data_IF_649608576674
#
_entry.id   IF_649608576674
#
_cell.length_a   1.000
_cell.length_b   1.000
_cell.length_c   1.000
_cell.angle_alpha   90.00
_cell.angle_beta   90.00
_cell.angle_gamma   90.00
#
_symmetry.space_group_name_H-M   'P 1'
#
loop_
_entity.id
_entity.type
_entity.pdbx_description
1 polymer ?
#
# COMPACT_ATOMS: atom_id res chain seq x y z
N UNK A 1 3.43 19.94 -6.01
CA UNK A 1 2.74 18.46 -5.43
C UNK A 1 2.13 17.84 -3.95
N UNK A 2 2.29 18.59 -3.14
CA UNK A 2 1.39 18.47 -2.04
C UNK A 2 0.27 18.94 -1.76
N UNK A 3 0.05 20.07 -2.79
CA UNK A 3 -1.52 20.72 -3.01
C UNK A 3 -2.30 19.66 -3.82
N UNK A 4 -1.72 18.91 -5.08
CA UNK A 4 -2.33 18.34 -5.59
C UNK A 4 -2.42 16.69 -4.93
N UNK A 5 -1.56 16.42 -3.64
CA UNK A 5 -1.74 15.28 -3.21
C UNK A 5 -2.62 15.26 -1.51
N UNK A 6 -3.11 16.36 -1.43
CA UNK A 6 -3.97 17.03 0.01
C UNK A 6 -5.30 16.77 -1.28
N UNK A 7 -5.10 17.20 -2.53
CA UNK A 7 -7.22 17.31 -3.06
C UNK A 7 -7.10 15.81 -3.15
N UNK A 8 -6.22 15.27 -3.87
CA UNK A 8 -6.17 13.55 -4.37
C UNK A 8 -6.60 12.98 -3.20
N UNK A 9 -6.65 13.00 -1.75
CA UNK A 9 -6.08 12.36 -0.66
C UNK A 9 -7.56 12.79 -0.09
N UNK A 10 -8.38 14.19 0.37
CA UNK A 10 -9.97 14.43 0.64
C UNK A 10 -10.90 13.23 -0.42
N UNK A 11 -10.28 13.65 -1.93
CA UNK A 11 -11.32 13.33 -2.57
C UNK A 11 -11.36 11.77 -2.31
N UNK A 12 -10.14 10.75 -2.81
CA UNK A 12 -10.35 9.15 -2.35
C UNK A 12 -10.94 9.17 -0.91
N UNK A 13 -10.56 9.57 0.21
CA UNK A 13 -10.91 9.33 1.66
C UNK A 13 -12.81 9.88 1.42
N UNK A 14 -13.47 10.44 1.11
CA UNK A 14 -14.43 11.20 0.37
C UNK A 14 -15.49 9.78 0.15
N UNK A 15 -14.71 9.23 -1.24
CA UNK A 15 -15.28 8.06 -1.92
C UNK A 15 -15.13 6.78 -0.96
N UNK A 16 -14.15 6.38 -0.47
CA UNK A 16 -13.59 5.52 0.59
C UNK A 16 -14.87 5.48 1.62
N UNK A 17 -15.28 6.28 1.91
CA UNK A 17 -16.09 6.70 3.34
C UNK A 17 -17.56 6.50 2.85
N UNK A 18 -18.02 7.27 1.08
CA UNK A 18 -19.18 6.71 0.79
C UNK A 18 -19.26 4.88 0.39
N UNK A 19 -18.26 4.44 0.47
CA UNK A 19 -18.07 3.20 -0.42
C UNK A 19 -18.42 2.47 0.85
N UNK A 20 -17.93 2.27 1.73
CA UNK A 20 -16.85 1.54 2.83
C UNK A 20 -17.68 1.37 4.07
N UNK A 21 -17.87 2.63 4.43
CA UNK A 21 -17.89 3.58 6.14
C UNK A 21 -18.80 2.70 6.91
N UNK A 22 -20.05 2.18 6.42
CA UNK A 22 -20.63 1.46 7.02
C UNK A 22 -20.48 -0.27 6.49
N UNK A 23 -19.73 -0.48 6.03
CA UNK A 23 -19.08 -2.38 5.93
C UNK A 23 -18.79 -3.06 6.99
N UNK A 24 -19.40 -4.33 6.95
CA UNK A 24 -18.83 -4.95 8.48
C UNK A 24 -18.37 -6.21 7.88
N UNK A 25 -17.94 -5.80 6.22
CA UNK A 25 -16.81 -7.13 6.31
C UNK A 25 -15.42 -6.73 6.67
N UNK A 26 -14.77 -7.81 6.66
CA UNK A 26 -13.53 -7.69 7.74
C UNK A 26 -12.41 -7.34 6.87
N UNK A 27 -12.20 -7.57 5.84
CA UNK A 27 -11.69 -6.64 4.57
C UNK A 27 -11.28 -5.07 4.44
N UNK A 28 -12.62 -4.78 4.62
CA UNK A 28 -13.50 -3.64 4.70
C UNK A 28 -13.37 -2.50 6.16
N UNK A 29 -13.23 -3.32 6.91
CA UNK A 29 -13.03 -2.98 8.44
C UNK A 29 -11.45 -2.83 8.56
N UNK A 30 -10.59 -3.79 8.29
CA UNK A 30 -9.16 -3.94 8.08
C UNK A 30 -8.68 -2.84 7.47
N UNK A 31 -8.82 -2.39 6.11
CA UNK A 31 -8.71 -1.35 5.87
C UNK A 31 -9.05 0.30 6.24
N UNK A 32 -9.91 0.26 6.16
CA UNK A 32 -10.44 1.63 7.23
C UNK A 32 -9.69 1.79 8.42
N UNK A 33 -9.45 0.79 9.19
CA UNK A 33 -8.51 0.93 10.37
C UNK A 33 -7.12 1.17 10.08
N UNK A 34 -6.50 0.85 8.99
CA UNK A 34 -5.28 1.41 7.73
C UNK A 34 -5.35 2.73 7.72
N UNK A 35 -6.27 3.04 7.08
CA UNK A 35 -6.67 4.34 6.64
C UNK A 35 -7.05 5.90 7.68
N UNK A 36 -7.38 5.10 8.63
CA UNK A 36 -7.79 6.11 9.99
C UNK A 36 -5.96 5.98 10.65
N UNK A 37 -5.59 5.11 10.92
CA UNK A 37 -4.62 5.31 11.71
C UNK A 37 -3.06 5.07 10.67
N UNK A 38 -2.45 5.52 9.55
CA UNK A 38 -1.46 5.23 9.06
C UNK A 38 -0.71 6.42 9.54
N UNK A 39 -1.35 7.95 9.49
CA UNK A 39 -1.23 8.87 9.97
C UNK A 39 -0.33 8.54 11.24
N UNK A 40 -0.38 7.90 12.12
CA UNK A 40 -0.07 8.00 13.41
C UNK A 40 0.83 6.85 13.17
N UNK A 41 0.83 5.90 12.46
CA UNK A 41 1.97 4.31 12.12
C UNK A 41 3.18 5.12 11.16
N UNK A 42 3.02 5.87 10.25
CA UNK A 42 3.99 6.47 9.51
C UNK A 42 3.54 7.36 8.95
N UNK A 43 3.45 8.76 9.36
CA UNK A 43 3.42 9.99 9.18
C UNK A 43 3.51 10.42 8.08
N UNK A 44 4.70 10.60 7.29
CA UNK A 44 5.31 11.03 6.21
C UNK A 44 4.36 10.26 4.67
N UNK A 45 3.52 8.93 4.93
CA UNK A 45 2.62 8.22 4.11
C UNK A 45 1.03 9.06 4.33
N UNK A 46 1.00 10.00 5.04
CA UNK A 46 -0.46 10.46 5.33
C UNK A 46 -1.47 10.75 4.34
N UNK A 47 -1.34 10.59 2.73
CA UNK A 47 -2.25 11.50 1.80
C UNK A 47 -2.43 9.74 1.23
N UNK A 48 -3.83 9.09 1.11
CA UNK A 48 -4.34 8.30 0.41
C UNK A 48 -4.39 8.77 -1.19
N UNK A 49 -3.69 8.08 -1.79
CA UNK A 49 -3.18 8.24 -3.30
C UNK A 49 -3.90 7.61 -4.04
N UNK A 50 -4.48 6.59 -4.34
CA UNK A 50 -5.68 5.46 -4.65
C UNK A 50 -5.99 4.47 -3.91
N UNK A 51 -7.27 3.78 -4.36
CA UNK A 51 -7.61 2.57 -3.69
C UNK A 51 -8.37 1.85 -4.67
N UNK A 52 -8.09 0.50 -5.00
CA UNK A 52 -8.57 -0.44 -5.95
C UNK A 52 -8.60 0.27 -7.17
N UNK A 53 -7.15 0.27 -7.31
CA UNK A 53 -6.86 0.47 -8.77
C UNK A 53 -6.42 -0.55 -9.26
N UNK A 54 -6.70 -0.39 -11.02
CA UNK A 54 -6.75 -1.06 -11.54
C UNK A 54 -5.05 -1.77 -11.95
N UNK A 55 -4.88 -2.85 -12.08
CA UNK A 55 -3.52 -3.70 -12.02
C UNK A 55 -3.19 -3.98 -13.25
N UNK A 56 -3.71 -4.28 -14.22
CA UNK A 56 -3.99 -4.68 -15.65
C UNK A 56 -5.10 -3.63 -16.37
N UNK A 57 -4.36 -3.30 -17.78
CA UNK A 57 -5.21 -2.86 -18.31
C UNK A 57 -6.56 -3.66 -19.79
N UNK A 58 -5.96 -5.12 -19.23
CA UNK A 58 -6.55 -6.16 -20.11
C UNK A 58 -7.32 -7.50 -19.00
N UNK A 59 -8.37 -7.45 -19.18
CA UNK A 59 -9.71 -8.47 -19.04
C UNK A 59 -9.64 -9.26 -17.21
N UNK A 60 -9.72 -8.31 -16.59
CA UNK A 60 -11.25 -9.20 -15.04
C UNK A 60 -10.82 -8.24 -14.39
N UNK A 61 -12.22 -7.75 -13.55
CA UNK A 61 -12.34 -7.20 -12.49
C UNK A 61 -11.69 -7.94 -11.25
N UNK A 62 -10.65 -9.14 -11.38
CA UNK A 62 -10.01 -9.64 -10.54
C UNK A 62 -9.04 -9.36 -9.86
N UNK A 63 -8.16 -8.61 -10.45
CA UNK A 63 -6.97 -7.95 -10.11
C UNK A 63 -7.05 -5.89 -9.69
N UNK A 64 -7.38 -5.86 -8.40
CA UNK A 64 -7.44 -4.52 -7.92
C UNK A 64 -6.55 -4.53 -6.76
N UNK A 65 -5.47 -3.28 -7.01
CA UNK A 65 -4.44 -2.85 -6.24
C UNK A 65 -5.16 -2.24 -4.68
N UNK A 66 -4.86 -2.81 -3.95
CA UNK A 66 -5.61 -2.44 -2.64
C UNK A 66 -5.30 -0.65 -1.72
N UNK A 67 -4.37 -0.13 -1.56
CA UNK A 67 -3.90 0.83 -1.47
C UNK A 67 -2.88 1.72 -1.77
N UNK A 68 -2.81 2.85 -2.07
CA UNK A 68 -1.72 3.53 -2.02
C UNK A 68 -1.69 4.45 -1.21
N UNK A 69 -0.73 5.15 -0.51
CA UNK A 69 -0.13 6.43 0.05
C UNK A 69 0.73 7.25 0.23
N UNK A 70 0.98 8.59 -0.35
CA UNK A 70 2.02 9.07 -1.27
C UNK A 70 2.52 9.66 0.31
N UNK A 71 3.65 10.35 0.23
CA UNK A 71 4.47 10.97 1.12
C UNK A 71 4.80 12.37 0.16
N UNK A 72 5.12 13.25 1.41
CA UNK A 72 5.52 15.05 0.92
C UNK A 72 7.05 15.16 -0.15
N UNK A 73 7.68 13.57 -0.26
CA UNK A 73 8.53 13.64 -1.38
C UNK A 73 8.78 12.89 -1.98
N UNK A 74 6.96 12.79 -2.40
CA UNK A 74 7.11 11.55 -3.90
C UNK A 74 7.44 10.27 -3.64
N UNK A 75 7.45 9.90 -2.43
CA UNK A 75 7.31 8.26 -2.59
C UNK A 75 5.84 7.70 -2.41
N UNK A 76 5.37 6.64 -3.06
CA UNK A 76 4.27 5.95 -2.91
C UNK A 76 4.60 5.14 -2.32
N UNK A 77 3.58 4.52 -1.23
CA UNK A 77 4.04 3.31 -0.63
C UNK A 77 2.34 2.30 -0.73
N UNK A 78 2.64 0.95 -1.38
CA UNK A 78 1.61 0.02 -2.11
C UNK A 78 1.60 -0.50 -0.85
N UNK A 79 0.37 -0.82 0.08
CA UNK A 79 0.23 -1.63 0.82
C UNK A 79 -1.10 -2.80 0.38
N UNK A 80 -0.42 -4.07 0.62
CA UNK A 80 -1.56 -5.16 0.55
C UNK A 80 -2.11 -5.59 1.63
N UNK A 81 -3.56 -5.71 2.01
CA UNK A 81 -3.82 -5.90 3.11
C UNK A 81 -4.80 -7.09 2.71
N UNK A 82 -4.74 -7.90 3.92
CA UNK A 82 -5.43 -9.35 4.09
C UNK A 82 -6.14 -9.65 5.33
N UNK A 83 -7.03 -9.91 5.70
CA UNK A 83 -8.10 -10.67 6.22
C UNK A 83 -7.54 -12.05 6.42
N UNK A 84 -7.10 -12.48 7.46
CA UNK A 84 -6.52 -14.07 7.82
C UNK A 84 -7.31 -14.78 8.61
N UNK A 85 -7.98 -15.97 8.13
CA UNK A 85 -9.08 -16.58 8.41
C UNK A 85 -8.18 -17.81 9.47
N UNK A 86 -7.79 -17.20 10.57
CA UNK A 86 -7.35 -17.87 11.79
C UNK A 86 -8.34 -18.97 12.24
N UNK A 87 -8.36 -20.11 11.74
CA UNK A 87 -8.95 -20.99 12.23
C UNK A 87 -8.78 -21.90 13.65
N UNK A 88 -9.92 -22.65 13.84
CA UNK A 88 -9.57 -23.55 15.51
C UNK A 88 -8.19 -24.86 15.79
N UNK A 89 -7.67 -25.05 14.42
CA UNK A 89 -6.94 -25.91 14.75
C UNK A 89 -5.24 -25.36 14.76
N UNK A 90 -4.59 -25.59 15.45
CA UNK A 90 -3.03 -25.08 15.74
C UNK A 90 -2.23 -25.35 14.48
N UNK A 91 -2.05 -26.96 14.70
CA UNK A 91 -1.26 -27.44 13.74
C UNK A 91 -1.46 -26.88 12.17
N UNK A 92 -2.19 -27.29 11.28
CA UNK A 92 -2.94 -27.05 9.62
C UNK A 92 -2.97 -25.77 9.99
N UNK A 93 -3.23 -24.18 10.82
CA UNK A 93 -3.26 -22.93 11.19
C UNK A 93 -2.23 -22.57 10.69
N UNK A 94 -0.83 -22.85 11.43
CA UNK A 94 0.09 -22.07 11.25
C UNK A 94 1.00 -22.52 9.59
N UNK A 95 0.84 -23.75 8.86
CA UNK A 95 0.82 -23.99 7.55
C UNK A 95 0.04 -23.14 6.78
N UNK A 96 -1.15 -23.15 7.06
CA UNK A 96 -2.01 -22.13 6.37
C UNK A 96 -1.53 -20.50 6.37
N UNK A 97 -1.17 -20.38 7.49
CA UNK A 97 -0.94 -18.85 8.13
C UNK A 97 0.09 -18.26 7.42
N UNK A 98 0.62 -19.18 7.16
CA UNK A 98 2.70 -19.40 6.50
C UNK A 98 2.22 -19.01 5.46
N UNK A 99 1.45 -19.92 4.57
CA UNK A 99 1.15 -19.72 2.78
C UNK A 99 0.27 -18.82 2.53
N UNK A 100 -1.00 -17.85 3.51
CA UNK A 100 -1.33 -16.99 3.20
C UNK A 100 -0.50 -15.56 3.20
N UNK A 101 0.39 -15.80 4.17
CA UNK A 101 1.55 -14.42 4.90
C UNK A 101 2.45 -14.63 3.45
N UNK A 102 3.05 -15.64 3.01
CA UNK A 102 3.86 -15.42 1.62
C UNK A 102 3.00 -15.24 0.56
N UNK A 103 1.88 -15.75 0.40
CA UNK A 103 0.46 -14.94 -1.11
C UNK A 103 0.20 -13.65 -0.74
N UNK A 104 0.76 -13.04 0.27
CA UNK A 104 0.00 -11.49 0.53
C UNK A 104 1.17 -11.25 0.22
N UNK A 105 2.56 -11.28 0.55
CA UNK A 105 3.29 -10.62 0.22
C UNK A 105 4.31 -10.94 -1.27
N UNK A 106 4.18 -11.96 -1.65
CA UNK A 106 4.32 -12.32 -3.21
C UNK A 106 3.23 -11.55 -4.01
N UNK A 107 2.00 -11.26 -3.86
CA UNK A 107 0.83 -10.18 -4.19
C UNK A 107 1.39 -8.59 -4.12
N UNK A 108 1.97 -8.15 -3.04
CA UNK A 108 2.08 -6.46 -2.61
C UNK A 108 3.49 -6.91 -3.46
N UNK A 109 4.49 -8.01 -3.90
CA UNK A 109 5.50 -7.42 -4.44
C UNK A 109 5.26 -7.03 -6.24
N UNK A 110 3.97 -7.90 -6.54
CA UNK A 110 3.56 -7.78 -7.69
C UNK A 110 3.07 -6.20 -8.12
N UNK A 111 1.90 -5.61 -6.82
CA UNK A 111 1.84 -4.63 -7.39
C UNK A 111 2.66 -3.27 -6.80
N UNK A 112 3.99 -3.68 -6.11
CA UNK A 112 4.86 -2.88 -5.91
C UNK A 112 5.36 -2.50 -7.54
N UNK A 113 6.07 -3.48 -8.39
CA UNK A 113 6.68 -3.72 -9.78
C UNK A 113 5.53 -2.93 -10.93
N UNK A 114 3.92 -2.94 -10.37
CA UNK A 114 2.99 -2.27 -11.60
C UNK A 114 2.91 -1.13 -11.24
N UNK A 115 2.90 -0.63 -9.36
CA UNK A 115 2.36 0.76 -9.38
C UNK A 115 4.10 1.45 -10.06
N UNK A 116 5.22 1.17 -10.12
CA UNK A 116 5.96 1.40 -10.42
C UNK A 116 6.61 1.69 -11.96
N UNK A 117 5.60 0.96 -12.50
CA UNK A 117 5.69 1.36 -14.27
C UNK A 117 4.48 2.29 -13.95
N UNK A 118 3.63 2.19 -13.52
CA UNK A 118 2.13 3.46 -13.50
C UNK A 118 2.33 4.67 -13.23
N UNK A 119 3.41 4.50 -12.20
CA UNK A 119 3.55 5.99 -11.74
C UNK A 119 4.71 6.83 -11.61
N UNK A 120 5.69 5.97 -12.89
CA UNK A 120 7.34 6.36 -13.13
C UNK A 120 7.71 7.76 -13.52
N UNK A 121 6.16 8.74 -14.23
CA UNK A 121 6.45 10.09 -14.18
C UNK A 121 5.88 10.79 -12.94
N UNK A 122 5.53 10.24 -12.15
CA UNK A 122 4.65 10.95 -10.79
C UNK A 122 5.65 10.73 -9.17
N UNK A 123 6.09 9.44 -9.19
CA UNK A 123 6.44 9.07 -8.13
C UNK A 123 7.58 9.22 -8.27
N UNK A 124 9.39 9.79 -7.17
CA UNK A 124 10.34 9.49 -7.17
C UNK A 124 10.69 7.80 -6.68
N UNK A 125 9.93 7.89 -5.93
CA UNK A 125 9.96 5.91 -5.39
C UNK A 125 8.64 5.10 -5.22
N UNK A 126 8.93 4.07 -5.72
CA UNK A 126 7.83 3.30 -5.04
C UNK A 126 8.31 1.80 -4.03
N UNK A 127 7.47 1.97 -2.98
CA UNK A 127 7.80 1.38 -1.83
C UNK A 127 6.75 0.09 -1.73
N UNK A 128 6.55 -1.31 -1.28
CA UNK A 128 5.62 -1.90 -0.52
C UNK A 128 5.56 -2.55 0.32
N UNK A 129 4.49 -3.03 1.29
CA UNK A 129 4.43 -3.70 2.40
C UNK A 129 2.84 -4.28 2.57
N UNK A 130 2.72 -5.00 3.44
CA UNK A 130 1.40 -6.08 3.58
C UNK A 130 0.70 -5.26 4.71
N UNK A 131 -0.27 -5.37 5.04
CA UNK A 131 -0.97 -4.72 6.59
C UNK A 131 -2.01 -6.11 6.74
N UNK A 132 -2.13 -6.74 7.89
CA UNK A 132 -2.95 -8.15 8.08
C UNK A 132 -3.75 -7.75 9.38
N UNK A 133 -4.57 -8.68 9.54
CA UNK A 133 -5.38 -8.77 11.23
C UNK A 133 -4.57 -9.50 11.99
N UNK A 134 -3.39 -10.05 11.79
CA UNK A 134 -2.47 -11.36 12.43
C UNK A 134 -1.79 -10.19 13.89
N UNK A 135 -1.08 -9.16 13.26
CA UNK A 135 -1.00 -8.01 14.31
C UNK A 135 -0.94 -6.51 14.22
N UNK A 136 -1.81 -6.29 12.96
CA UNK A 136 -2.36 -4.93 12.85
C UNK A 136 -0.63 -4.07 12.43
N UNK A 137 0.06 -4.76 11.98
CA UNK A 137 1.26 -3.72 11.57
C UNK A 137 1.57 -3.87 10.25
N UNK A 138 2.05 -3.13 9.60
CA UNK A 138 2.67 -2.81 8.05
C UNK A 138 3.95 -3.55 8.07
N UNK A 139 4.41 -4.45 7.57
CA UNK A 139 5.05 -5.40 7.32
C UNK A 139 5.85 -4.88 5.93
N UNK A 140 7.21 -4.26 5.79
CA UNK A 140 7.59 -4.08 4.51
C UNK A 140 8.30 -4.75 3.42
N UNK A 141 8.43 -4.43 2.60
CA UNK A 141 8.72 -5.79 1.47
C UNK A 141 10.82 -5.42 1.37
N UNK A 142 11.44 -6.42 1.09
CA UNK A 142 13.24 -6.23 0.45
C UNK A 142 13.47 -5.18 0.87
N UNK A 143 13.07 -4.53 2.16
CA UNK A 143 14.27 -3.47 3.08
C UNK A 143 14.02 -1.99 2.77
N UNK A 144 12.38 -1.78 2.37
CA UNK A 144 11.97 -0.56 2.10
C UNK A 144 11.64 0.16 3.39
N UNK A 145 11.63 -0.59 4.34
CA UNK A 145 11.63 -0.24 5.66
C UNK A 145 12.73 1.08 5.79
N UNK A 146 13.86 0.97 5.74
CA UNK A 146 14.83 2.08 5.41
C UNK A 146 14.28 3.20 4.78
N UNK A 147 13.61 3.31 3.64
CA UNK A 147 13.08 4.20 3.19
C UNK A 147 12.22 5.02 3.62
N UNK A 148 11.30 4.02 4.59
CA UNK A 148 9.63 4.61 5.11
C UNK A 148 10.57 5.34 6.30
N UNK A 149 11.42 5.17 6.82
CA UNK A 149 12.28 5.67 8.11
C UNK A 149 12.45 6.94 7.98
N UNK A 150 13.17 7.16 6.25
CA UNK A 150 14.79 8.61 5.89
C UNK A 150 13.73 9.01 4.21
N UNK A 151 12.21 9.06 4.28
CA UNK A 151 11.82 9.22 2.86
C UNK A 151 12.21 10.37 2.35
N UNK A 152 13.07 11.26 3.37
CA UNK A 152 13.44 12.94 2.86
C UNK A 152 14.73 12.52 1.69
N UNK A 153 15.42 11.47 2.82
CA UNK A 153 16.83 11.59 1.82
C UNK A 153 16.53 10.19 0.91
N UNK A 154 15.95 9.63 1.26
CA UNK A 154 15.71 8.77 -0.32
C UNK A 154 15.03 8.98 -1.51
N UNK A 155 14.27 9.85 -1.17
CA UNK A 155 14.08 11.18 -2.78
C UNK A 155 15.25 11.62 -2.92
N UNK A 156 16.45 11.93 -2.48
CA UNK A 156 17.75 12.28 -3.48
C UNK A 156 18.29 11.46 -3.92
N UNK A 157 18.31 9.95 -3.23
CA UNK A 157 19.46 9.19 -4.07
C UNK A 157 18.80 8.72 -5.66
N UNK A 158 17.71 8.99 -5.59
CA UNK A 158 16.98 8.36 -7.32
C UNK A 158 18.69 9.70 -7.81
N UNK A 159 19.31 9.29 -8.41
CA UNK A 159 20.59 10.36 -9.15
C UNK A 159 19.53 9.70 -10.64
N UNK A 160 19.47 10.73 -11.28
CA UNK A 160 18.42 11.28 -12.82
C UNK A 160 19.69 10.76 -13.30
N UNK A 161 19.89 10.04 -14.39
CA UNK A 161 20.85 9.41 -15.38
C UNK A 161 21.49 11.31 -15.82
N UNK A 162 22.44 11.84 -16.02
CA UNK A 162 22.72 12.78 -16.44
C UNK A 162 22.77 12.47 -17.77
N UNK A 163 22.74 13.01 -19.10
CA UNK A 163 22.82 13.01 -20.48
C UNK A 163 24.53 13.03 -20.53
N UNK A 164 24.80 12.18 -21.35
CA UNK A 164 26.11 12.32 -21.82
C UNK A 164 25.98 13.05 -22.59
N UNK A 165 26.60 14.00 -22.74
CA UNK A 165 26.79 14.59 -23.97
C UNK A 165 28.13 14.34 -24.64
#
# INVERSE_FOLDING_TARGET
>A
MVSYLQRIDKEKRKCWKERYACSDHPEDVLRNDLINRIHTMYPEFKYLRDFEWKVDNGFSNRQKGELIFGSDYGIYLIIETKYLNLGTDETAQVFTQNDQLISVREQARKYKEIAAKRFCAEAVKIIGATFTNEDNRIHFLDGDEEIAKEPLKASFDCKVPQPIF
#
